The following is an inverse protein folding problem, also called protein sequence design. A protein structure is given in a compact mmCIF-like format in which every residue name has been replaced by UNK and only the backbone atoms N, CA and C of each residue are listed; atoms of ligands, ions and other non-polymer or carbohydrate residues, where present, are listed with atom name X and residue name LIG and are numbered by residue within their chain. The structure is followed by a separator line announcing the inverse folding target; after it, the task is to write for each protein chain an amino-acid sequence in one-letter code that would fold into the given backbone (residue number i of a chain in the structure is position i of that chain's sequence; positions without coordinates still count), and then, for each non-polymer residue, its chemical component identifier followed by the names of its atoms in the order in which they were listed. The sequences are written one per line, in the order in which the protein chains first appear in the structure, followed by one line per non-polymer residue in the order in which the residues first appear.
data_IF_588194833505
#
_entry.id   IF_588194833505
#
_cell.length_a   1.000
_cell.length_b   1.000
_cell.length_c   1.000
_cell.angle_alpha   90.00
_cell.angle_beta   90.00
_cell.angle_gamma   90.00
#
_symmetry.space_group_name_H-M   'P 1'
#
loop_
_entity.id
_entity.type
_entity.pdbx_description
1 polymer ?
#
# COMPACT_ATOMS: atom_id res chain seq x y z
N UNK A 1 -5.06 -13.23 -3.40
CA UNK A 1 -3.69 -13.45 -3.36
C UNK A 1 -3.53 -14.73 -2.17
N UNK A 2 -2.92 -15.67 -2.49
CA UNK A 2 -2.64 -16.60 -1.16
C UNK A 2 -1.50 -15.92 -1.10
N UNK A 3 -1.13 -15.79 0.51
CA UNK A 3 0.18 -15.02 1.22
C UNK A 3 1.17 -16.48 1.34
N UNK A 4 2.00 -15.77 0.52
CA UNK A 4 3.40 -16.82 0.38
C UNK A 4 4.37 -16.77 1.76
N UNK A 5 4.18 -18.03 2.22
CA UNK A 5 5.79 -17.99 3.38
C UNK A 5 6.59 -18.72 3.20
N UNK A 6 7.97 -17.81 3.64
CA UNK A 6 9.20 -18.74 3.55
C UNK A 6 9.55 -18.68 4.84
N UNK A 7 10.42 -20.26 5.11
CA UNK A 7 11.18 -19.89 6.13
C UNK A 7 12.24 -19.15 6.14
N UNK A 8 12.84 -18.71 7.71
CA UNK A 8 14.08 -17.72 6.99
C UNK A 8 15.43 -18.59 7.90
N UNK A 9 16.23 -18.94 6.95
CA UNK A 9 17.21 -19.78 7.09
C UNK A 9 18.39 -18.37 7.21
N UNK A 10 19.27 -19.17 7.95
CA UNK A 10 20.51 -18.47 7.97
C UNK A 10 20.96 -17.42 6.75
N UNK A 11 21.06 -15.96 6.95
CA UNK A 11 21.60 -15.60 5.82
C UNK A 11 20.70 -14.55 5.36
N UNK A 12 20.90 -13.71 4.31
CA UNK A 12 20.26 -12.13 4.06
C UNK A 12 18.87 -12.40 2.76
N UNK A 13 17.73 -12.17 3.15
CA UNK A 13 17.02 -11.99 1.87
C UNK A 13 16.51 -10.49 1.53
N UNK A 14 16.32 -10.37 0.66
CA UNK A 14 16.53 -8.86 -0.34
C UNK A 14 15.17 -8.82 -1.12
N UNK A 15 14.13 -7.94 -1.37
CA UNK A 15 13.51 -7.68 -2.29
C UNK A 15 13.17 -6.36 -2.43
N UNK A 16 13.17 -5.87 -3.99
CA UNK A 16 13.74 -4.71 -4.11
C UNK A 16 12.57 -4.07 -5.39
N UNK A 17 12.19 -3.26 -5.12
CA UNK A 17 10.86 -2.08 -6.14
C UNK A 17 12.10 -1.29 -7.08
N UNK A 18 11.89 -1.70 -8.33
CA UNK A 18 12.91 -0.22 -9.07
C UNK A 18 12.39 -0.02 -10.40
N UNK A 19 11.15 -0.07 -10.00
CA UNK A 19 10.01 0.87 -11.12
C UNK A 19 9.76 2.25 -11.03
N UNK A 20 9.69 3.18 -10.33
CA UNK A 20 10.00 4.27 -9.93
C UNK A 20 8.63 4.44 -8.95
N UNK A 21 7.74 3.04 -8.87
CA UNK A 21 6.83 3.57 -8.37
C UNK A 21 6.35 2.11 -8.04
N UNK A 22 5.47 1.59 -6.34
CA UNK A 22 4.66 0.33 -6.16
C UNK A 22 4.04 0.00 -7.00
N UNK A 23 3.86 -1.16 -7.84
CA UNK A 23 2.92 -1.48 -8.19
C UNK A 23 1.72 -2.74 -7.69
N UNK A 24 1.37 -3.49 -8.43
CA UNK A 24 0.54 -4.28 -8.14
C UNK A 24 1.74 -6.18 -7.89
N UNK A 25 2.50 -6.02 -8.22
CA UNK A 25 3.59 -6.77 -8.06
C UNK A 25 4.42 -6.59 -7.09
N UNK A 26 4.59 -5.13 -6.13
CA UNK A 26 5.37 -5.38 -5.12
C UNK A 26 4.35 -5.09 -3.97
N UNK A 27 4.60 -6.22 -2.66
CA UNK A 27 3.82 -5.67 -1.49
C UNK A 27 4.69 -4.33 -0.66
N UNK A 28 4.08 -3.63 0.10
CA UNK A 28 4.19 -2.42 0.51
C UNK A 28 4.60 -2.95 1.99
N UNK A 29 4.79 -4.52 2.41
CA UNK A 29 5.01 -4.60 3.84
C UNK A 29 5.56 -5.70 3.68
N UNK A 30 6.20 -5.97 4.86
CA UNK A 30 7.06 -7.84 5.37
C UNK A 30 6.78 -7.70 6.53
N UNK A 31 6.66 -9.22 6.55
CA UNK A 31 5.86 -9.48 8.19
C UNK A 31 6.27 -10.93 8.00
N UNK A 32 7.60 -10.86 9.43
CA UNK A 32 8.14 -11.68 10.05
C UNK A 32 7.23 -12.24 11.08
N UNK A 33 7.03 -13.68 11.17
CA UNK A 33 6.11 -14.46 12.50
C UNK A 33 6.71 -15.04 12.89
N UNK A 34 6.54 -15.84 14.03
CA UNK A 34 7.36 -17.13 15.11
C UNK A 34 6.21 -18.66 13.91
N UNK A 35 6.70 -19.64 13.90
CA UNK A 35 5.93 -20.68 13.35
C UNK A 35 4.24 -20.76 14.49
N UNK A 36 3.64 -21.27 13.48
CA UNK A 36 1.88 -21.49 13.65
C UNK A 36 1.88 -20.11 14.33
N UNK A 37 1.98 -18.99 13.78
CA UNK A 37 1.57 -17.64 13.88
C UNK A 37 -0.02 -17.89 12.42
N UNK A 38 -1.12 -17.37 13.05
CA UNK A 38 -2.60 -17.58 12.32
C UNK A 38 -2.79 -16.38 12.36
N UNK A 39 -4.30 -15.92 12.09
CA UNK A 39 -4.59 -14.51 11.96
C UNK A 39 -4.92 -13.88 13.46
N UNK A 40 -5.16 -14.60 14.25
CA UNK A 40 -5.66 -14.28 15.98
C UNK A 40 -4.94 -15.09 16.61
N UNK A 41 -3.64 -15.66 16.64
CA UNK A 41 -2.71 -16.17 17.13
C UNK A 41 -1.30 -15.69 17.11
N UNK A 42 -0.28 -15.54 17.76
CA UNK A 42 0.91 -16.25 17.13
C UNK A 42 1.66 -14.54 17.30
N UNK A 43 3.19 -14.37 17.51
CA UNK A 43 3.57 -13.14 17.41
C UNK A 43 3.84 -13.21 15.74
N UNK A 44 3.60 -11.55 15.69
CA UNK A 44 4.29 -10.80 14.27
C UNK A 44 4.49 -9.38 14.36
N UNK A 45 5.89 -9.46 13.19
CA UNK A 45 6.49 -7.88 13.37
C UNK A 45 6.37 -7.91 11.68
N UNK A 46 5.60 -6.42 11.87
CA UNK A 46 5.94 -5.96 10.51
C UNK A 46 6.39 -4.53 10.09
N UNK A 47 6.64 -4.50 9.07
CA UNK A 47 7.12 -2.94 8.79
C UNK A 47 6.91 -2.90 7.04
N UNK A 48 6.79 -1.47 7.36
CA UNK A 48 6.49 -0.69 5.79
C UNK A 48 6.95 0.41 6.31
N UNK A 49 7.62 0.70 4.66
CA UNK A 49 8.79 1.90 4.57
C UNK A 49 7.14 2.63 4.15
N UNK A 50 7.31 4.53 4.28
CA UNK A 50 6.66 5.66 4.05
C UNK A 50 6.92 6.20 2.46
N UNK A 51 7.07 5.54 1.47
CA UNK A 51 7.43 5.96 0.00
C UNK A 51 6.95 5.06 -0.71
N UNK A 52 6.76 5.78 -1.76
CA UNK A 52 5.97 5.68 -2.61
C UNK A 52 6.82 5.12 -4.24
N UNK A 53 8.42 5.31 -4.30
CA UNK A 53 9.39 5.14 -4.83
C UNK A 53 9.78 3.85 -4.89
N UNK A 54 11.34 3.71 -5.37
CA UNK A 54 12.56 2.62 -5.30
C UNK A 54 12.21 2.49 -4.10
N UNK A 55 12.20 1.29 -3.37
CA UNK A 55 12.47 0.61 -2.21
C UNK A 55 13.14 -0.77 -2.50
N UNK A 56 13.78 -0.72 -0.66
CA UNK A 56 14.03 -2.57 -0.96
C UNK A 56 14.04 -3.06 0.75
N UNK A 57 13.08 -3.98 0.88
CA UNK A 57 13.17 -4.77 2.24
C UNK A 57 14.39 -5.35 2.30
N UNK A 58 14.95 -6.23 3.67
CA UNK A 58 15.45 -6.63 4.19
C UNK A 58 15.20 -7.59 5.58
N UNK A 59 15.58 -8.81 5.21
CA UNK A 59 15.13 -9.66 6.39
C UNK A 59 17.03 -10.75 6.30
N UNK A 60 17.31 -10.46 7.69
CA UNK A 60 18.66 -11.31 7.80
C UNK A 60 18.46 -11.86 9.26
N UNK A 61 18.55 -13.52 8.73
CA UNK A 61 18.87 -14.33 10.07
C UNK A 61 20.34 -14.82 10.48
N UNK A 62 21.14 -14.39 11.50
CA UNK A 62 22.17 -14.50 12.16
C UNK A 62 22.65 -15.91 12.15
N UNK A 63 24.39 -16.23 12.65
CA UNK A 63 24.17 -17.56 13.32
C UNK A 63 23.87 -17.83 14.65
N UNK A 64 23.34 -16.87 15.36
CA UNK A 64 23.23 -16.68 16.77
C UNK A 64 21.37 -16.85 17.19
N UNK A 65 20.87 -17.44 15.38
CA UNK A 65 19.39 -17.33 15.60
C UNK A 65 18.84 -16.21 15.99
N UNK A 66 19.32 -14.82 15.85
CA UNK A 66 18.91 -13.47 16.13
C UNK A 66 18.79 -13.11 14.52
N UNK A 67 17.39 -12.04 14.16
CA UNK A 67 16.62 -11.99 13.07
C UNK A 67 16.30 -10.75 13.04
N UNK A 68 16.77 -9.90 12.08
CA UNK A 68 16.47 -8.30 11.33
C UNK A 68 15.89 -8.21 10.71
N UNK A 69 15.07 -7.48 10.77
CA UNK A 69 14.44 -7.20 9.42
C UNK A 69 14.10 -5.20 9.28
N UNK A 70 13.98 -5.31 7.93
CA UNK A 70 14.04 -3.09 7.53
C UNK A 70 13.98 -3.01 6.32
N UNK A 71 13.78 -1.59 5.77
CA UNK A 71 13.01 -1.64 4.64
C UNK A 71 13.73 0.00 4.53
N UNK A 72 14.16 0.43 3.08
CA UNK A 72 14.60 1.51 2.89
C UNK A 72 14.29 2.23 1.85
N UNK A 73 14.85 3.26 1.43
CA UNK A 73 14.81 3.73 -0.07
C UNK A 73 15.79 3.61 -0.70
N UNK A 74 15.48 2.65 -2.21
CA UNK A 74 16.31 2.22 -3.13
C UNK A 74 16.76 3.18 -3.88
N UNK A 75 18.08 4.18 -3.32
CA UNK A 75 19.21 5.11 -4.04
C UNK A 75 20.02 4.25 -4.51
N UNK A 76 19.58 4.53 -6.16
CA UNK A 76 20.85 4.66 -7.08
C UNK A 76 21.88 5.57 -7.32
N UNK A 77 23.12 4.34 -7.80
CA UNK A 77 24.09 5.67 -7.73
C UNK A 77 24.09 7.10 -8.58
N UNK A 78 24.68 8.00 -8.02
CA UNK A 78 24.17 9.19 -8.31
C UNK A 78 22.92 10.25 -8.09
N UNK A 79 21.48 9.34 -7.77
CA UNK A 79 20.65 10.11 -6.76
C UNK A 79 20.70 11.16 -5.46
N UNK A 80 21.31 10.47 -4.80
CA UNK A 80 21.69 11.47 -3.48
C UNK A 80 23.54 11.43 -3.51
N UNK A 81 23.72 12.56 -3.39
CA UNK A 81 25.28 12.94 -3.17
C UNK A 81 25.20 14.26 -1.80
N UNK A 82 25.69 13.60 -0.75
CA UNK A 82 25.66 14.94 0.11
C UNK A 82 26.95 15.38 0.28
N UNK A 83 27.31 16.62 0.43
CA UNK A 83 28.69 17.37 0.89
C UNK A 83 28.89 17.13 2.00
N UNK A 84 30.16 17.85 2.82
CA UNK A 84 31.12 17.90 4.20
C UNK A 84 29.58 18.39 4.91
N UNK A 85 29.02 18.10 5.87
CA UNK A 85 28.37 18.44 6.90
C UNK A 85 26.66 18.74 6.24
N UNK A 86 26.36 17.91 5.24
CA UNK A 86 24.96 17.96 4.62
C UNK A 86 24.26 16.47 5.04
N UNK A 87 23.22 16.35 5.41
CA UNK A 87 22.13 15.34 6.22
C UNK A 87 21.10 14.91 4.79
N UNK A 88 20.35 13.92 5.49
CA UNK A 88 19.64 13.51 4.16
C UNK A 88 18.50 13.10 5.02
N UNK A 89 17.33 13.42 5.21
CA UNK A 89 16.39 12.24 5.70
C UNK A 89 15.49 11.33 5.23
N UNK A 90 15.76 10.15 5.64
CA UNK A 90 15.27 9.09 4.64
C UNK A 90 13.81 8.33 4.76
N UNK A 91 12.59 8.56 4.03
CA UNK A 91 11.52 7.64 4.39
C UNK A 91 11.45 7.37 6.04
N UNK A 92 10.35 7.41 6.58
CA UNK A 92 10.17 7.15 7.85
C UNK A 92 9.43 5.55 7.43
N UNK A 93 9.96 4.66 8.67
CA UNK A 93 9.52 3.55 8.88
C UNK A 93 8.34 3.32 9.85
N UNK A 94 7.23 2.92 9.47
CA UNK A 94 6.10 2.37 10.25
C UNK A 94 6.41 0.51 10.62
N UNK A 95 7.09 0.26 12.16
CA UNK A 95 6.25 -0.88 12.49
C UNK A 95 5.56 -1.32 13.35
N UNK A 96 5.35 -1.91 13.21
CA UNK A 96 4.69 -3.10 14.12
C UNK A 96 4.72 -4.44 15.23
N UNK A 97 4.77 -4.64 15.80
CA UNK A 97 4.09 -6.08 16.87
C UNK A 97 3.38 -5.83 17.22
N UNK A 98 2.81 -7.20 17.14
CA UNK A 98 1.69 -8.04 17.77
C UNK A 98 1.70 -9.54 18.26
N UNK A 99 0.85 -9.84 19.08
CA UNK A 99 1.08 -10.96 20.12
C UNK A 99 -0.37 -11.57 19.39
N UNK A 100 -0.83 -11.01 18.75
CA UNK A 100 -2.25 -11.31 18.57
C UNK A 100 -2.38 -11.45 17.07
N UNK A 101 -1.18 -12.20 16.52
CA UNK A 101 -1.13 -12.87 15.24
C UNK A 101 -1.35 -11.31 14.25
N UNK A 102 -2.03 -11.84 12.51
CA UNK A 102 -1.85 -10.58 11.86
C UNK A 102 -2.98 -9.93 11.93
N UNK A 103 -4.21 -9.97 13.01
CA UNK A 103 -5.25 -9.27 12.82
C UNK A 103 -4.95 -8.22 13.67
N UNK A 104 -4.17 -8.66 15.09
CA UNK A 104 -3.53 -7.24 15.62
C UNK A 104 -2.71 -6.59 15.05
N UNK A 105 -1.75 -6.93 14.20
CA UNK A 105 -0.68 -6.31 12.60
C UNK A 105 -2.34 -5.46 12.17
N UNK A 106 -2.66 -5.60 11.34
CA UNK A 106 -3.62 -5.01 11.06
C UNK A 106 -4.78 -4.02 11.83
N UNK A 107 -5.14 -4.15 12.66
CA UNK A 107 -5.68 -3.23 13.50
C UNK A 107 -4.86 -2.04 14.15
N UNK A 108 -3.49 -2.37 14.13
CA UNK A 108 -2.58 -1.43 14.42
C UNK A 108 -2.34 -0.50 13.12
N UNK A 109 -2.35 -0.98 12.00
CA UNK A 109 -2.10 -0.36 10.64
C UNK A 109 -2.87 0.89 10.61
N UNK A 110 -3.77 0.08 10.65
CA UNK A 110 -5.66 0.70 10.55
C UNK A 110 -5.77 1.72 11.82
N UNK A 111 -5.15 1.75 13.09
CA UNK A 111 -5.24 2.82 13.49
C UNK A 111 -4.30 3.61 13.22
N UNK A 112 -3.32 3.50 13.02
CA UNK A 112 -2.05 4.39 12.95
C UNK A 112 -2.69 5.54 11.44
N UNK A 113 -3.29 4.50 10.23
CA UNK A 113 -3.64 5.22 9.20
C UNK A 113 -4.91 6.28 9.29
N UNK A 114 -6.25 5.96 10.58
CA UNK A 114 -7.29 6.73 11.10
C UNK A 114 -6.61 7.70 11.78
N UNK A 115 -5.50 7.75 12.22
CA UNK A 115 -4.81 9.29 13.31
C UNK A 115 -4.17 9.71 12.05
N UNK A 116 -3.93 9.62 11.08
CA UNK A 116 -3.13 10.65 10.15
C UNK A 116 -4.01 11.78 10.44
N UNK A 117 -3.89 13.15 10.14
CA UNK A 117 -4.19 14.53 9.45
C UNK A 117 -4.97 14.34 8.52
N UNK A 118 -4.55 13.27 7.26
CA UNK A 118 -5.13 13.18 6.00
C UNK A 118 -6.07 12.03 6.02
N UNK A 119 -5.93 11.71 6.93
CA UNK A 119 -7.17 11.28 6.44
C UNK A 119 -8.77 11.44 7.05
N UNK A 120 -10.02 11.00 5.93
CA UNK A 120 -11.05 11.70 5.83
C UNK A 120 -11.95 11.84 7.13
N UNK A 121 -12.48 12.69 7.41
CA UNK A 121 -13.47 12.98 8.20
C UNK A 121 -14.92 12.65 8.31
N UNK A 122 -15.00 12.32 7.27
CA UNK A 122 -16.59 12.30 6.66
C UNK A 122 -16.53 10.66 6.04
N UNK A 123 -17.54 10.22 5.77
CA UNK A 123 -18.05 8.90 5.09
C UNK A 123 -17.55 9.19 3.82
N UNK A 124 -17.09 8.05 3.00
CA UNK A 124 -17.16 8.32 1.44
C UNK A 124 -18.25 8.29 0.81
N UNK A 125 -17.96 8.89 -0.06
CA UNK A 125 -19.80 8.49 -0.96
C UNK A 125 -20.14 7.32 -1.46
N UNK A 126 -21.48 6.97 -1.46
CA UNK A 126 -21.31 5.82 -2.39
C UNK A 126 -21.59 6.40 -3.77
N UNK A 127 -20.39 5.41 -4.75
CA UNK A 127 -20.27 6.11 -5.85
C UNK A 127 -20.48 5.12 -7.15
N UNK A 128 -21.30 5.92 -8.06
CA UNK A 128 -21.29 5.33 -9.68
C UNK A 128 -20.13 5.55 -10.46
N UNK A 129 -19.47 4.59 -10.79
CA UNK A 129 -18.66 4.73 -12.22
C UNK A 129 -19.87 4.84 -13.42
N UNK A 130 -19.70 5.29 -14.35
CA UNK A 130 -20.44 5.45 -15.48
C UNK A 130 -19.26 4.16 -16.78
N UNK A 131 -18.26 4.09 -16.38
CA UNK A 131 -17.22 3.38 -17.35
C UNK A 131 -18.05 2.20 -18.24
N UNK A 132 -17.99 1.10 -16.80
CA UNK A 132 -19.11 -0.12 -17.44
C UNK A 132 -20.82 0.17 -18.02
N UNK A 133 -21.14 1.48 -17.38
CA UNK A 133 -22.73 0.76 -18.60
C UNK A 133 -22.28 1.46 -19.99
N UNK A 134 -21.74 2.41 -19.77
CA UNK A 134 -21.30 3.50 -21.41
C UNK A 134 -19.83 3.52 -21.95
N UNK A 135 -19.07 3.17 -21.06
CA UNK A 135 -17.75 2.93 -21.65
C UNK A 135 -17.51 4.32 -22.80
N UNK A 136 -17.08 4.60 -24.04
CA UNK A 136 -16.62 5.74 -24.72
C UNK A 136 -18.36 6.51 -25.27
N UNK A 137 -19.20 5.63 -25.49
CA UNK A 137 -20.87 6.13 -25.62
C UNK A 137 -21.02 7.76 -24.38
N UNK A 138 -20.38 8.36 -24.47
CA UNK A 138 -20.68 9.52 -23.43
C UNK A 138 -21.43 10.88 -24.13
N UNK A 139 -23.16 9.72 -24.19
CA UNK A 139 -24.32 10.50 -24.58
C UNK A 139 -24.79 11.61 -23.20
N UNK A 140 -25.01 12.68 -23.18
CA UNK A 140 -25.65 14.04 -22.15
C UNK A 140 -26.76 13.16 -22.09
N UNK A 141 -27.87 12.52 -22.44
CA UNK A 141 -29.07 12.27 -22.62
C UNK A 141 -29.06 10.69 -21.90
N UNK A 142 -28.33 10.24 -22.09
CA UNK A 142 -27.97 8.99 -21.39
C UNK A 142 -27.36 8.86 -20.40
N UNK A 143 -26.35 9.92 -20.01
CA UNK A 143 -25.85 10.08 -18.65
C UNK A 143 -26.88 10.33 -17.57
N UNK A 144 -27.63 11.80 -17.91
CA UNK A 144 -29.15 12.51 -17.15
C UNK A 144 -29.56 11.32 -16.66
N UNK A 145 -30.11 10.54 -17.58
CA UNK A 145 -30.79 9.59 -17.11
C UNK A 145 -30.39 8.36 -16.27
N UNK A 146 -29.21 7.99 -16.42
CA UNK A 146 -28.30 7.15 -15.56
C UNK A 146 -27.83 7.87 -14.01
N UNK A 147 -28.07 9.10 -14.29
CA UNK A 147 -27.94 9.78 -12.81
C UNK A 147 -29.61 10.17 -12.29
N UNK A 148 -30.02 10.08 -12.83
CA UNK A 148 -31.56 10.17 -12.31
C UNK A 148 -32.18 9.02 -11.44
N UNK A 149 -31.64 7.56 -12.09
CA UNK A 149 -32.04 6.24 -11.43
C UNK A 149 -30.93 6.31 -10.52
N UNK A 150 -29.55 6.89 -10.28
CA UNK A 150 -28.65 6.43 -9.62
C UNK A 150 -29.07 7.32 -8.63
N UNK A 151 -29.98 8.40 -8.71
CA UNK A 151 -29.86 9.04 -7.53
C UNK A 151 -30.89 8.67 -6.42
N UNK A 152 -32.08 7.75 -7.66
CA UNK A 152 -33.33 7.12 -6.39
C UNK A 152 -33.45 6.32 -5.65
N UNK A 153 -31.56 5.48 -6.13
CA UNK A 153 -31.34 4.30 -4.78
C UNK A 153 -30.13 4.98 -3.95
N UNK A 154 -30.22 6.13 -4.47
CA UNK A 154 -29.08 6.75 -3.25
C UNK A 154 -27.71 6.73 -3.41
N UNK A 155 -27.38 6.95 -4.48
CA UNK A 155 -25.94 7.17 -5.36
C UNK A 155 -25.70 8.76 -4.92
N UNK A 156 -24.41 9.21 -4.43
CA UNK A 156 -24.61 10.22 -4.07
C UNK A 156 -23.19 11.53 -4.65
N UNK A 157 -22.55 10.33 -5.03
CA UNK A 157 -21.50 10.44 -6.57
C UNK A 157 -21.19 10.02 -7.62
N UNK A 158 -21.12 10.57 -8.72
CA UNK A 158 -21.53 10.10 -10.42
C UNK A 158 -20.09 9.91 -10.85
N UNK A 159 -19.10 9.56 -11.35
CA UNK A 159 -17.96 9.65 -12.12
C UNK A 159 -18.37 9.39 -13.98
N UNK A 160 -18.05 10.54 -14.06
CA UNK A 160 -17.47 9.94 -15.60
C UNK A 160 -16.16 9.47 -16.21
N UNK A 161 -16.22 8.22 -16.42
CA UNK A 161 -14.40 8.09 -16.24
C UNK A 161 -13.39 8.54 -17.31
N UNK A 162 -12.88 7.43 -17.99
CA UNK A 162 -12.06 7.52 -18.91
C UNK A 162 -13.00 8.38 -20.61
N UNK A 163 -12.47 8.63 -21.65
CA UNK A 163 -13.05 9.49 -23.31
C UNK A 163 -13.63 10.36 -22.43
N UNK A 164 -13.62 11.25 -21.80
CA UNK A 164 -13.91 12.26 -21.39
C UNK A 164 -13.32 13.61 -22.27
N UNK A 165 -12.01 13.91 -22.70
CA UNK A 165 -11.48 14.41 -23.53
C UNK A 165 -11.29 15.14 -24.81
N UNK A 166 -11.34 15.66 -25.00
CA UNK A 166 -11.37 16.42 -26.81
C UNK A 166 -10.62 15.48 -27.70
N UNK A 167 -11.11 15.06 -29.00
CA UNK A 167 -10.36 14.20 -29.75
C UNK A 167 -9.38 12.72 -29.35
N UNK A 168 -10.58 12.20 -28.35
CA UNK A 168 -9.73 11.14 -28.48
C UNK A 168 -9.83 9.71 -29.39
N UNK A 169 -8.75 9.08 -29.28
CA UNK A 169 -8.73 7.99 -30.56
C UNK A 169 -8.47 6.81 -30.04
#
# INVERSE_FOLDING_TARGET
RNPQRKDIATGTWVRESREGRSGHNFSIADIALTPQTSFQTGNAWATSIAWSGNSHYLVEKLFDGSVSMGAGELLLPGELTLAAGESYDAPALVSVFSAEGLDGVSAAYHSHLRARPVHPKRPRPLTLNMWEALYFDHNEEKIKALIDVAAEIGIERVVLDDGWFHSRR
#
